data_IF_288750189900
#
_entry.id   IF_288750189900
#
_cell.length_a   1.000
_cell.length_b   1.000
_cell.length_c   1.000
_cell.angle_alpha   90.00
_cell.angle_beta   90.00
_cell.angle_gamma   90.00
#
_symmetry.space_group_name_H-M   'P 1'
#
loop_
_entity.id
_entity.type
_entity.pdbx_description
1 polymer ?
#
# COMPACT_ATOMS: atom_id res chain seq x y z
N UNK A 1 67.33 -16.49 39.73
CA UNK A 1 66.12 -17.14 39.12
C UNK A 1 65.69 -18.05 40.00
N UNK A 2 64.29 -18.53 39.32
CA UNK A 2 63.53 -18.38 38.17
C UNK A 2 62.03 -17.55 38.94
N UNK A 3 61.66 -17.23 38.64
CA UNK A 3 60.21 -16.85 37.29
C UNK A 3 59.24 -17.92 38.34
N UNK A 4 58.49 -16.92 39.10
CA UNK A 4 56.70 -17.63 39.07
C UNK A 4 56.07 -16.32 38.19
N UNK A 5 54.77 -17.31 37.54
CA UNK A 5 53.82 -16.75 36.33
C UNK A 5 52.77 -16.25 37.15
N UNK A 6 53.05 -14.75 36.80
CA UNK A 6 51.25 -14.19 36.33
C UNK A 6 51.16 -14.52 34.98
N UNK A 7 49.85 -15.50 34.88
CA UNK A 7 49.26 -15.12 33.70
C UNK A 7 47.87 -14.22 33.36
N UNK A 8 48.63 -13.24 32.62
CA UNK A 8 47.89 -12.00 31.66
C UNK A 8 47.33 -12.23 30.63
N UNK A 9 46.47 -12.39 30.47
CA UNK A 9 45.56 -12.35 29.41
C UNK A 9 45.96 -11.89 27.89
N UNK A 10 45.79 -12.77 26.60
CA UNK A 10 44.65 -11.58 25.86
C UNK A 10 43.59 -12.53 24.72
N UNK A 11 42.76 -12.41 25.22
CA UNK A 11 41.50 -13.09 24.02
C UNK A 11 40.41 -11.82 24.15
N UNK A 12 40.84 -10.68 24.23
CA UNK A 12 39.59 -9.80 23.75
C UNK A 12 39.82 -8.90 22.15
N UNK A 13 38.95 -9.91 21.82
CA UNK A 13 38.45 -9.50 20.24
C UNK A 13 38.43 -8.16 20.47
N UNK A 14 38.75 -6.82 19.75
CA UNK A 14 39.00 -5.49 19.79
C UNK A 14 38.03 -5.59 17.98
N UNK A 15 36.66 -5.22 18.37
CA UNK A 15 36.33 -5.36 16.86
C UNK A 15 35.97 -3.46 16.87
N UNK A 16 37.31 -3.54 16.01
CA UNK A 16 37.43 -1.78 15.64
C UNK A 16 36.11 -1.52 14.99
N UNK A 17 35.64 -0.33 16.04
CA UNK A 17 34.57 0.82 15.27
C UNK A 17 35.10 1.35 14.55
N UNK A 18 35.02 1.15 12.83
CA UNK A 18 35.29 2.55 12.47
C UNK A 18 33.84 3.21 11.85
N UNK A 19 33.69 3.99 13.00
CA UNK A 19 33.26 5.23 12.63
C UNK A 19 33.10 6.36 11.41
N UNK A 20 32.88 5.68 10.96
CA UNK A 20 32.74 6.64 9.15
C UNK A 20 31.74 7.35 9.46
N UNK A 21 31.54 8.90 10.00
CA UNK A 21 30.43 9.52 9.86
C UNK A 21 29.91 9.86 8.35
N UNK A 22 29.28 9.22 8.30
CA UNK A 22 28.40 9.24 6.58
C UNK A 22 28.02 10.70 6.14
N UNK A 23 28.19 11.38 5.80
CA UNK A 23 27.99 12.56 5.67
C UNK A 23 27.16 12.33 4.77
N UNK A 24 25.93 12.86 5.06
CA UNK A 24 24.56 13.05 3.90
C UNK A 24 25.06 13.73 2.37
N UNK A 25 25.12 13.53 1.36
CA UNK A 25 25.92 14.50 0.46
C UNK A 25 24.79 14.16 -0.75
N UNK A 26 23.55 14.10 -0.66
CA UNK A 26 22.95 13.77 -1.94
C UNK A 26 22.58 15.52 -2.82
N UNK A 27 23.56 14.91 -3.44
CA UNK A 27 23.35 15.57 -4.57
C UNK A 27 22.36 15.51 -5.78
N UNK A 28 21.14 16.17 -5.28
CA UNK A 28 19.97 16.17 -6.28
C UNK A 28 20.76 16.82 -7.84
N UNK A 29 20.73 16.36 -8.46
CA UNK A 29 20.73 16.58 -9.75
C UNK A 29 19.21 16.85 -10.53
N UNK A 30 18.54 18.11 -10.55
CA UNK A 30 17.40 18.38 -11.02
C UNK A 30 17.25 18.29 -12.52
N UNK A 31 17.11 17.10 -13.00
CA UNK A 31 16.93 17.05 -14.46
C UNK A 31 15.22 17.50 -14.37
N UNK A 32 14.85 19.13 -14.96
CA UNK A 32 14.18 20.10 -15.50
C UNK A 32 13.60 19.21 -16.60
N UNK A 33 12.92 18.02 -16.74
CA UNK A 33 12.05 17.77 -17.58
C UNK A 33 10.77 18.46 -17.98
N UNK A 34 9.95 19.67 -18.25
CA UNK A 34 9.12 20.10 -18.87
C UNK A 34 8.45 19.19 -19.51
N UNK A 35 7.28 18.99 -18.61
CA UNK A 35 5.47 17.84 -19.01
C UNK A 35 5.08 18.72 -19.19
N UNK A 36 4.52 19.72 -20.18
CA UNK A 36 3.20 20.65 -20.05
C UNK A 36 2.34 19.26 -19.53
N UNK A 37 1.72 19.63 -18.65
CA UNK A 37 0.00 18.84 -18.45
C UNK A 37 -0.68 19.99 -18.43
N UNK A 38 -1.58 19.79 -19.28
CA UNK A 38 -2.81 21.37 -19.56
C UNK A 38 -3.60 21.32 -18.19
N UNK A 39 -4.04 22.40 -18.33
CA UNK A 39 -4.29 23.14 -16.86
C UNK A 39 -5.98 22.90 -16.49
N UNK A 40 -6.16 21.89 -15.45
CA UNK A 40 -7.46 21.63 -14.44
C UNK A 40 -7.58 21.24 -13.88
N UNK A 41 -6.95 21.53 -12.49
CA UNK A 41 -7.01 21.09 -11.09
C UNK A 41 -6.62 22.26 -10.12
N UNK A 42 -7.60 23.24 -10.17
CA UNK A 42 -8.22 24.68 -9.43
C UNK A 42 -9.20 23.75 -8.26
N UNK A 43 -8.97 23.55 -7.61
CA UNK A 43 -9.26 23.28 -5.66
C UNK A 43 -8.34 22.99 -4.82
N UNK A 44 -7.50 23.40 -4.22
CA UNK A 44 -6.93 23.13 -3.14
C UNK A 44 -7.57 22.59 -1.72
N UNK A 45 -8.27 21.71 -1.73
CA UNK A 45 -9.47 21.59 -0.66
C UNK A 45 -8.24 20.42 0.20
N UNK A 46 -7.58 21.02 0.93
CA UNK A 46 -6.99 20.81 2.10
C UNK A 46 -7.04 19.29 2.53
N UNK A 47 -5.87 19.02 1.58
CA UNK A 47 -5.52 17.05 1.84
C UNK A 47 -4.98 16.62 3.37
N UNK A 48 -5.37 15.99 3.71
CA UNK A 48 -4.54 15.51 4.75
C UNK A 48 -3.98 16.14 5.66
N UNK A 49 -4.34 16.64 7.28
CA UNK A 49 -2.55 16.68 8.06
C UNK A 49 -2.11 15.54 7.52
N UNK A 50 -0.11 15.78 6.99
CA UNK A 50 0.29 14.82 6.89
C UNK A 50 1.16 14.84 7.67
N UNK A 51 1.50 15.03 9.11
CA UNK A 51 2.27 15.56 9.72
C UNK A 51 2.76 14.24 10.44
N UNK A 52 2.35 13.26 11.12
CA UNK A 52 2.26 12.20 11.83
C UNK A 52 2.26 10.82 11.03
N UNK A 53 2.04 10.83 9.63
CA UNK A 53 2.23 9.72 8.49
C UNK A 53 3.07 9.77 7.83
N UNK A 54 3.89 11.14 7.61
CA UNK A 54 4.88 11.25 6.78
C UNK A 54 6.34 10.89 7.46
N UNK A 55 6.34 11.17 8.90
CA UNK A 55 7.79 11.28 9.46
C UNK A 55 7.80 8.92 9.62
N UNK A 56 6.68 8.65 9.90
CA UNK A 56 6.79 6.67 9.77
C UNK A 56 7.13 6.43 8.63
N UNK A 57 6.38 6.79 7.11
CA UNK A 57 6.63 6.43 6.02
C UNK A 57 8.50 6.52 5.37
N UNK A 58 9.31 7.82 5.94
CA UNK A 58 10.34 8.31 5.67
C UNK A 58 10.99 7.49 6.51
N UNK A 59 10.77 6.74 7.61
CA UNK A 59 11.48 6.34 8.99
C UNK A 59 11.13 4.54 8.62
N UNK A 60 10.46 3.90 7.73
CA UNK A 60 10.04 2.78 7.31
C UNK A 60 11.42 2.86 6.08
N UNK A 61 11.17 3.42 5.25
CA UNK A 61 11.94 3.93 4.01
C UNK A 61 13.28 4.03 4.18
N UNK A 62 14.07 4.50 5.66
CA UNK A 62 15.30 5.14 5.67
C UNK A 62 16.09 3.15 6.30
N UNK A 63 14.77 2.61 7.30
CA UNK A 63 15.53 1.21 7.52
C UNK A 63 15.22 0.45 6.10
N UNK A 64 14.35 0.52 5.35
CA UNK A 64 14.68 -0.45 3.75
C UNK A 64 16.11 -0.13 3.11
N UNK A 65 16.49 1.24 2.88
CA UNK A 65 17.41 1.10 2.39
C UNK A 65 18.60 1.00 3.13
N UNK A 66 19.07 1.03 4.45
CA UNK A 66 20.00 0.58 5.10
C UNK A 66 20.49 -0.61 5.09
N UNK A 67 18.88 -1.68 4.99
CA UNK A 67 19.35 -3.33 4.47
C UNK A 67 19.54 -3.44 3.33
N UNK A 68 19.01 -2.25 2.26
CA UNK A 68 19.30 -2.85 0.34
C UNK A 68 20.84 -2.85 0.13
N UNK A 69 21.05 -1.35 0.80
CA UNK A 69 22.15 -0.83 0.47
C UNK A 69 23.85 -1.55 1.17
N UNK A 70 23.46 -2.10 1.90
CA UNK A 70 24.94 -3.18 2.44
C UNK A 70 23.94 -4.94 2.33
N UNK A 71 25.23 -5.15 1.83
CA UNK A 71 25.00 -6.86 1.97
C UNK A 71 24.73 -7.65 2.79
N UNK A 72 25.71 -6.98 3.77
CA UNK A 72 26.36 -7.51 5.35
C UNK A 72 25.24 -7.32 5.98
N UNK A 73 24.55 -6.31 6.09
CA UNK A 73 23.70 -5.96 6.99
C UNK A 73 22.41 -6.85 6.37
N UNK A 74 22.10 -6.96 5.23
CA UNK A 74 21.03 -8.29 4.73
C UNK A 74 20.96 -9.87 5.30
N UNK A 75 22.12 -9.49 4.82
CA UNK A 75 22.67 -11.15 5.18
C UNK A 75 22.15 -11.43 6.85
N UNK A 76 22.48 -10.70 7.36
CA UNK A 76 21.99 -10.73 8.56
C UNK A 76 20.80 -10.92 9.17
N UNK A 77 19.70 -9.85 8.54
CA UNK A 77 18.63 -10.29 8.16
C UNK A 77 18.18 -11.17 7.87
N UNK A 78 18.41 -11.85 6.50
CA UNK A 78 18.16 -12.92 6.13
C UNK A 78 18.11 -14.21 7.16
N UNK A 79 18.99 -14.15 7.64
CA UNK A 79 19.25 -15.29 8.79
C UNK A 79 17.68 -15.18 9.57
N UNK A 80 17.52 -14.28 10.01
CA UNK A 80 16.28 -14.10 11.20
C UNK A 80 15.20 -14.38 10.07
N UNK A 81 14.57 -13.34 9.29
CA UNK A 81 13.39 -13.92 8.09
C UNK A 81 13.87 -15.52 7.95
N UNK A 82 14.84 -16.27 7.42
CA UNK A 82 14.89 -17.57 7.12
C UNK A 82 14.34 -18.31 8.35
N UNK A 83 14.70 -17.97 9.68
CA UNK A 83 14.39 -19.03 10.77
C UNK A 83 12.91 -19.32 11.21
N UNK A 84 12.37 -17.15 11.09
CA UNK A 84 11.11 -17.25 11.32
C UNK A 84 9.94 -17.53 10.39
N UNK A 85 10.09 -17.15 9.10
CA UNK A 85 9.22 -17.11 7.73
C UNK A 85 9.35 -18.70 6.99
N UNK A 86 10.42 -19.31 7.98
CA UNK A 86 10.81 -20.50 6.35
C UNK A 86 11.10 -20.24 5.18
N UNK A 87 11.01 -19.00 4.46
CA UNK A 87 11.46 -18.16 3.39
C UNK A 87 11.96 -17.21 3.32
N UNK A 88 12.62 -17.06 2.32
CA UNK A 88 13.62 -15.92 2.33
C UNK A 88 12.44 -15.01 1.40
N UNK A 89 12.74 -13.58 2.32
CA UNK A 89 11.84 -12.42 1.80
C UNK A 89 12.52 -11.53 1.83
N UNK A 90 13.02 -10.83 0.61
CA UNK A 90 13.61 -9.40 0.27
C UNK A 90 12.31 -8.38 0.93
N UNK A 91 13.34 -7.32 1.57
CA UNK A 91 12.58 -5.97 1.39
C UNK A 91 12.56 -4.86 0.78
N UNK A 92 11.65 -4.61 -0.33
CA UNK A 92 11.33 -3.49 -1.24
C UNK A 92 11.07 -2.10 -1.07
N UNK A 93 11.99 -1.45 -1.52
CA UNK A 93 11.82 -0.12 -2.08
C UNK A 93 10.72 0.44 -2.36
N UNK A 94 9.65 1.27 -2.05
CA UNK A 94 9.37 1.92 -2.69
C UNK A 94 9.79 2.83 -4.23
N UNK A 95 8.64 3.30 -5.20
CA UNK A 95 9.29 3.37 -6.65
C UNK A 95 8.46 4.91 -6.75
N UNK A 96 8.77 6.31 -7.32
CA UNK A 96 8.36 6.98 -8.03
C UNK A 96 7.30 6.78 -9.00
N UNK A 97 7.35 5.81 -9.94
CA UNK A 97 6.85 5.36 -11.05
C UNK A 97 5.65 4.22 -11.07
N UNK A 98 5.57 4.22 -9.95
CA UNK A 98 5.01 2.89 -9.84
C UNK A 98 3.81 2.97 -8.80
N UNK A 99 2.23 3.29 -9.10
CA UNK A 99 1.47 4.07 -8.15
C UNK A 99 1.10 3.12 -6.68
N UNK A 100 1.46 1.62 -6.51
CA UNK A 100 1.72 0.81 -5.75
C UNK A 100 2.68 0.43 -4.82
N UNK A 101 3.70 0.96 -5.36
CA UNK A 101 4.98 0.96 -5.01
C UNK A 101 4.96 0.90 -3.43
N UNK A 102 4.75 2.00 -2.92
CA UNK A 102 4.18 2.53 -1.43
C UNK A 102 3.77 1.58 -0.19
N UNK A 103 2.60 0.94 -1.05
CA UNK A 103 1.55 0.06 -0.44
C UNK A 103 2.31 -1.38 -0.34
N UNK A 104 3.39 -1.76 -1.36
CA UNK A 104 3.83 -2.92 -1.27
C UNK A 104 5.30 -2.73 -0.40
N UNK A 105 5.57 -1.42 -0.17
CA UNK A 105 7.01 -1.40 0.93
C UNK A 105 6.24 -1.77 1.96
N UNK A 106 5.08 -1.11 2.63
CA UNK A 106 4.90 -1.28 3.61
C UNK A 106 4.23 -2.45 4.32
N UNK A 107 3.34 -3.52 3.36
CA UNK A 107 2.92 -4.41 3.80
C UNK A 107 3.92 -5.60 3.79
N UNK A 108 5.20 -5.47 2.94
CA UNK A 108 6.35 -6.44 3.00
C UNK A 108 7.36 -5.95 4.50
N UNK A 109 7.36 -4.90 4.88
CA UNK A 109 7.74 -4.64 6.23
C UNK A 109 6.98 -4.73 7.61
N UNK A 110 5.71 -4.67 7.39
CA UNK A 110 4.82 -4.79 8.28
C UNK A 110 4.91 -6.46 8.47
N UNK A 111 5.26 -7.44 7.06
CA UNK A 111 5.11 -9.06 7.49
C UNK A 111 6.53 -9.28 7.90
N UNK A 112 7.65 -8.28 7.72
CA UNK A 112 8.67 -8.93 8.62
C UNK A 112 9.43 -7.98 9.92
N UNK A 113 8.59 -7.62 10.28
CA UNK A 113 8.70 -6.69 11.52
C UNK A 113 9.36 -6.98 12.79
N UNK A 114 9.15 -8.65 13.04
CA UNK A 114 9.92 -9.22 14.09
C UNK A 114 11.05 -9.58 13.42
N UNK A 115 11.73 -10.29 12.21
CA UNK A 115 13.07 -10.38 11.89
C UNK A 115 13.55 -8.95 11.80
N UNK A 116 13.64 -7.65 11.42
CA UNK A 116 13.32 -6.48 11.16
C UNK A 116 14.40 -5.74 13.12
N UNK A 117 13.32 -5.95 13.61
CA UNK A 117 13.44 -5.48 14.94
C UNK A 117 14.46 -6.47 15.74
N UNK A 118 14.52 -7.31 15.63
CA UNK A 118 15.87 -8.42 15.93
C UNK A 118 17.06 -8.31 15.17
N UNK A 119 17.38 -7.74 14.33
CA UNK A 119 18.36 -7.47 12.93
C UNK A 119 18.74 -6.09 13.36
N UNK A 120 18.09 -5.41 13.70
CA UNK A 120 18.18 -4.30 14.60
C UNK A 120 19.21 -3.61 15.71
N UNK A 121 18.70 -4.59 16.40
CA UNK A 121 18.88 -4.91 17.91
C UNK A 121 20.82 -5.34 17.60
N UNK A 122 21.04 -6.90 17.21
CA UNK A 122 22.45 -6.79 16.83
C UNK A 122 23.55 -5.88 15.74
N UNK A 123 22.70 -5.59 15.33
CA UNK A 123 23.81 -4.57 14.43
C UNK A 123 23.28 -3.10 14.74
N UNK A 124 23.09 -2.48 16.09
CA UNK A 124 22.94 -1.20 17.18
C UNK A 124 22.02 -0.41 16.39
N UNK A 125 21.47 -0.39 15.29
CA UNK A 125 21.11 0.84 14.32
C UNK A 125 19.62 1.44 15.51
N UNK A 126 20.14 3.10 16.14
CA UNK A 126 19.62 3.66 16.13
C UNK A 126 18.05 4.15 16.45
N UNK A 127 17.37 3.40 15.40
CA UNK A 127 16.58 3.79 14.78
C UNK A 127 15.57 2.61 15.18
N UNK A 128 14.38 3.24 16.28
CA UNK A 128 13.83 1.98 16.80
C UNK A 128 12.50 2.43 16.60
N UNK A 129 11.24 1.75 16.24
CA UNK A 129 9.89 1.63 15.89
C UNK A 129 9.46 1.35 17.31
N UNK A 130 8.25 2.10 17.23
CA UNK A 130 7.07 1.77 18.56
C UNK A 130 5.99 0.94 18.51
N UNK A 131 5.56 0.16 19.24
CA UNK A 131 4.40 -0.43 18.74
C UNK A 131 3.02 0.53 17.76
N UNK A 132 2.79 1.62 18.79
CA UNK A 132 1.97 2.70 18.20
C UNK A 132 2.31 2.96 16.48
N UNK A 133 3.84 2.81 16.47
CA UNK A 133 4.07 3.63 14.93
C UNK A 133 3.36 1.89 13.82
N UNK A 134 4.19 1.05 14.87
CA UNK A 134 3.61 -0.51 13.96
C UNK A 134 2.46 -0.60 14.18
N UNK A 135 1.07 -0.32 14.70
CA UNK A 135 -0.16 0.13 14.80
C UNK A 135 -0.98 0.57 13.39
N UNK A 136 -0.31 2.15 13.56
CA UNK A 136 -0.42 3.05 12.47
C UNK A 136 -0.38 2.69 11.11
N UNK A 137 1.12 1.92 10.40
CA UNK A 137 1.43 1.26 9.62
C UNK A 137 0.28 0.21 8.77
N UNK A 138 0.38 -0.79 10.10
CA UNK A 138 -1.14 -1.87 9.80
C UNK A 138 -2.71 -0.64 9.54
N UNK A 139 -2.86 -0.31 10.18
CA UNK A 139 -4.12 0.74 9.74
C UNK A 139 -4.20 1.27 8.25
N UNK A 140 -3.06 2.11 7.81
CA UNK A 140 -2.59 2.51 6.76
C UNK A 140 -2.62 1.44 5.75
N UNK A 141 -1.94 0.23 5.92
CA UNK A 141 -2.18 -0.90 5.04
C UNK A 141 -3.63 -1.12 4.82
N UNK A 142 -3.93 -1.38 5.66
CA UNK A 142 -5.74 -2.03 6.06
C UNK A 142 -6.68 -0.88 5.32
N UNK A 143 -6.40 0.68 5.13
CA UNK A 143 -6.74 1.63 4.15
C UNK A 143 -6.94 1.61 2.80
N UNK A 144 -5.42 0.93 2.47
CA UNK A 144 -5.39 1.80 1.01
C UNK A 144 -5.01 0.08 0.08
N UNK A 145 -5.72 -1.30 0.99
CA UNK A 145 -5.48 -2.67 0.33
C UNK A 145 -6.89 -2.42 -0.86
N UNK A 146 -7.96 -2.22 0.19
CA UNK A 146 -9.14 -1.94 -0.73
C UNK A 146 -9.27 -1.24 -2.20
N UNK A 147 -8.54 0.34 -2.43
CA UNK A 147 -8.05 0.85 -2.71
C UNK A 147 -7.85 -0.28 -4.54
N UNK A 148 -6.40 -0.88 -3.74
CA UNK A 148 -5.57 -1.60 -4.37
C UNK A 148 -6.32 -2.55 -5.45
N UNK A 149 -6.89 -3.80 -4.85
CA UNK A 149 -7.63 -4.52 -5.44
C UNK A 149 -8.66 -4.34 -6.45
N UNK A 150 -9.36 -3.26 -6.05
CA UNK A 150 -10.22 -2.12 -6.93
C UNK A 150 -9.55 -1.77 -8.22
N UNK A 151 -8.70 -0.99 -8.42
CA UNK A 151 -7.66 -0.36 -9.75
C UNK A 151 -7.00 -1.64 -10.03
N UNK A 152 -6.60 -2.86 -8.87
CA UNK A 152 -6.26 -4.11 -10.38
C UNK A 152 -7.31 -4.61 -10.97
N UNK A 153 -8.91 -4.85 -10.62
CA UNK A 153 -10.27 -5.81 -10.75
C UNK A 153 -10.71 -4.62 -11.63
N UNK A 154 -10.27 -3.38 -12.22
CA UNK A 154 -10.39 -2.41 -12.97
C UNK A 154 -9.84 -2.47 -14.04
N UNK A 155 -8.28 -2.67 -14.06
CA UNK A 155 -7.96 -2.43 -15.29
C UNK A 155 -7.29 -4.17 -15.79
N UNK A 156 -8.39 -5.56 -15.07
CA UNK A 156 -7.52 -6.29 -15.93
C UNK A 156 -9.50 -7.05 -17.12
N UNK A 157 -10.48 -6.24 -16.51
CA UNK A 157 -11.52 -6.30 -17.27
C UNK A 157 -12.13 -5.21 -18.06
N UNK A 158 -12.46 -5.22 -19.28
CA UNK A 158 -12.79 -4.36 -20.17
C UNK A 158 -14.44 -3.75 -19.20
N UNK A 159 -13.79 -2.30 -18.13
CA UNK A 159 -15.25 -2.87 -17.48
C UNK A 159 -16.42 -1.84 -18.12
N UNK A 160 -17.21 -1.87 -18.13
CA UNK A 160 -18.58 -1.61 -18.02
C UNK A 160 -19.31 -0.50 -17.54
N UNK A 161 -19.85 0.97 -17.20
CA UNK A 161 -20.01 1.89 -16.39
C UNK A 161 -20.32 1.02 -14.99
N UNK A 162 -21.71 0.30 -15.12
CA UNK A 162 -22.67 -0.91 -14.29
C UNK A 162 -21.51 -1.23 -12.96
N UNK A 163 -20.45 -2.27 -13.96
CA UNK A 163 -19.24 -2.91 -13.70
C UNK A 163 -18.36 -2.28 -12.48
N UNK A 164 -17.83 -0.93 -13.21
CA UNK A 164 -16.87 0.09 -12.52
C UNK A 164 -17.67 0.71 -11.01
N UNK A 165 -19.31 0.70 -11.76
CA UNK A 165 -19.41 1.41 -10.28
C UNK A 165 -19.79 0.41 -8.89
N UNK A 166 -20.48 -0.96 -9.91
CA UNK A 166 -20.30 -1.54 -8.73
C UNK A 166 -18.93 -2.50 -7.79
N UNK A 167 -18.06 -2.40 -8.74
CA UNK A 167 -16.45 -2.47 -7.90
C UNK A 167 -16.08 -1.21 -7.05
N UNK A 168 -16.18 0.04 -7.30
CA UNK A 168 -15.73 1.10 -6.49
C UNK A 168 -17.02 1.03 -5.25
N UNK A 169 -18.14 0.81 -5.20
CA UNK A 169 -18.90 0.73 -3.79
C UNK A 169 -18.75 -0.35 -3.19
N UNK A 170 -18.30 -1.57 -3.69
CA UNK A 170 -17.07 -2.81 -3.30
C UNK A 170 -15.88 -1.97 -2.57
N UNK A 171 -15.12 -1.25 -2.83
CA UNK A 171 -13.81 -0.57 -2.46
C UNK A 171 -14.37 0.03 -1.17
N UNK A 172 -15.62 1.08 -1.27
CA UNK A 172 -15.98 1.97 -0.43
C UNK A 172 -16.50 1.18 0.90
N UNK A 173 -17.28 0.27 0.66
CA UNK A 173 -17.33 -0.88 1.71
C UNK A 173 -16.51 -0.96 3.06
N UNK A 174 -15.40 -1.53 2.66
CA UNK A 174 -14.73 -1.70 3.89
C UNK A 174 -13.74 -0.65 4.48
N UNK A 175 -13.89 0.52 3.43
CA UNK A 175 -13.56 2.14 3.75
C UNK A 175 -14.06 2.33 4.83
N UNK A 176 -15.76 2.31 4.94
CA UNK A 176 -16.73 2.61 5.85
C UNK A 176 -16.57 1.80 6.95
N UNK A 177 -16.39 0.28 7.12
CA UNK A 177 -16.48 -0.50 8.16
C UNK A 177 -15.00 -0.57 9.07
N UNK A 178 -13.87 0.33 8.18
CA UNK A 178 -12.77 0.45 9.18
C UNK A 178 -12.79 1.47 10.77
N UNK A 179 -13.64 2.41 10.33
CA UNK A 179 -14.05 3.31 10.89
C UNK A 179 -12.64 4.28 11.77
N UNK A 180 -11.62 3.84 10.88
CA UNK A 180 -10.29 5.05 11.10
C UNK A 180 -10.32 6.39 10.82
N UNK A 181 -9.87 7.31 11.71
CA UNK A 181 -9.76 9.11 10.62
C UNK A 181 -9.27 8.39 9.74
N UNK A 182 -8.25 8.15 9.13
CA UNK A 182 -7.99 7.99 8.00
C UNK A 182 -8.92 7.24 6.93
N UNK A 183 -9.97 6.51 7.37
CA UNK A 183 -10.73 5.63 6.05
C UNK A 183 -11.49 6.04 5.46
N UNK A 184 -12.04 7.03 7.00
CA UNK A 184 -13.34 7.91 7.15
C UNK A 184 -13.06 9.00 5.93
N UNK A 185 -11.42 9.86 6.09
CA UNK A 185 -11.37 10.94 5.10
C UNK A 185 -11.26 10.45 3.93
N UNK A 186 -10.57 9.43 3.73
CA UNK A 186 -10.58 8.85 2.06
C UNK A 186 -11.80 8.59 1.71
N UNK A 187 -12.55 7.77 2.45
CA UNK A 187 -14.18 7.17 1.89
C UNK A 187 -14.70 8.92 1.72
N UNK A 188 -14.75 10.18 2.38
CA UNK A 188 -15.65 10.93 2.37
C UNK A 188 -14.83 11.87 0.99
N UNK A 189 -13.33 11.91 0.58
CA UNK A 189 -13.19 12.45 -0.08
C UNK A 189 -13.23 11.87 -1.91
N UNK A 190 -12.77 10.05 -1.75
CA UNK A 190 -13.55 9.31 -2.39
C UNK A 190 -14.47 9.35 -3.34
N UNK A 191 -15.53 9.14 -1.94
CA UNK A 191 -16.90 9.60 -2.64
C UNK A 191 -17.61 11.06 -2.99
N UNK A 192 -17.03 12.07 -2.58
CA UNK A 192 -17.05 12.75 -3.47
C UNK A 192 -17.02 13.54 -4.49
N UNK A 193 -15.58 12.96 -4.87
CA UNK A 193 -14.97 12.62 -6.41
C UNK A 193 -15.71 11.70 -7.13
N UNK A 194 -16.59 10.86 -6.94
CA UNK A 194 -16.85 9.92 -7.41
C UNK A 194 -18.49 10.16 -7.91
N UNK A 195 -19.15 10.68 -6.83
CA UNK A 195 -20.60 11.52 -6.88
C UNK A 195 -20.61 12.58 -8.07
N UNK A 196 -19.50 13.51 -7.99
CA UNK A 196 -19.76 14.37 -9.50
C UNK A 196 -20.05 13.86 -11.09
N UNK A 197 -19.89 12.19 -10.97
CA UNK A 197 -20.26 11.99 -12.24
C UNK A 197 -21.52 11.11 -12.50
N UNK A 198 -22.52 11.05 -11.42
CA UNK A 198 -23.38 10.36 -10.74
C UNK A 198 -24.55 10.73 -11.90
N UNK A 199 -24.97 11.63 -12.42
CA UNK A 199 -25.54 11.83 -13.27
C UNK A 199 -26.39 10.95 -14.78
N UNK A 200 -24.78 10.36 -15.33
CA UNK A 200 -24.82 9.10 -16.26
C UNK A 200 -25.19 8.15 -15.58
N UNK A 201 -24.78 7.70 -14.36
CA UNK A 201 -25.26 6.43 -13.76
C UNK A 201 -26.47 6.27 -13.65
N UNK A 202 -26.99 7.29 -13.11
CA UNK A 202 -28.29 7.08 -13.07
C UNK A 202 -29.29 7.18 -14.35
N UNK A 203 -29.05 7.85 -14.99
CA UNK A 203 -29.72 7.36 -17.08
C UNK A 203 -29.16 6.03 -16.85
N UNK A 204 -27.84 5.43 -17.01
CA UNK A 204 -27.73 4.46 -17.21
C UNK A 204 -28.46 3.24 -16.47
N UNK A 205 -28.53 3.37 -15.56
CA UNK A 205 -29.55 2.66 -14.59
C UNK A 205 -30.72 2.36 -14.69
N UNK A 206 -31.52 3.90 -14.85
CA UNK A 206 -32.75 3.57 -16.00
C UNK A 206 -32.94 2.92 -17.23
N UNK A 207 -31.84 3.14 -18.29
CA UNK A 207 -31.65 2.48 -19.79
C UNK A 207 -32.05 1.12 -19.29
N UNK A 208 -31.01 0.37 -17.91
CA UNK A 208 -30.67 -0.74 -18.42
C UNK A 208 -32.19 -1.64 -17.70
N UNK A 209 -32.77 -1.29 -16.91
CA UNK A 209 -33.52 -1.07 -16.15
C UNK A 209 -35.07 -1.56 -17.19
N UNK A 210 -35.24 -0.77 -17.95
CA UNK A 210 -36.05 -0.27 -18.76
C UNK A 210 -35.61 -1.35 -20.10
N UNK A 211 -35.47 -1.93 -20.25
CA UNK A 211 -34.86 -2.88 -21.19
C UNK A 211 -34.94 -4.02 -20.43
N UNK A 212 -35.33 -4.26 -19.42
CA UNK A 212 -35.42 -5.78 -19.10
C UNK A 212 -36.95 -5.26 -18.77
N UNK A 213 -37.53 -4.54 -18.50
CA UNK A 213 -39.11 -4.69 -18.17
C UNK A 213 -39.75 -4.91 -19.77
N UNK A 214 -39.21 -4.11 -20.99
CA UNK A 214 -39.80 -4.12 -22.35
C UNK A 214 -39.17 -5.87 -22.69
N UNK A 215 -38.07 -6.83 -22.25
CA UNK A 215 -38.18 -7.65 -22.37
C UNK A 215 -39.55 -8.93 -21.85
N UNK A 216 -39.49 -8.68 -20.49
CA UNK A 216 -40.58 -9.22 -19.73
C UNK A 216 -41.69 -9.53 -20.63
N UNK A 217 -42.45 -8.08 -21.23
CA UNK A 217 -43.39 -7.74 -21.70
C UNK A 217 -43.31 -8.57 -23.13
N UNK A 218 -42.19 -8.52 -24.22
CA UNK A 218 -42.45 -8.73 -25.35
C UNK A 218 -42.14 -10.83 -25.25
N UNK A 219 -41.98 -11.33 -23.93
CA UNK A 219 -41.90 -12.50 -23.75
C UNK A 219 -43.54 -13.23 -23.26
N UNK A 220 -44.21 -12.22 -22.51
CA UNK A 220 -45.41 -12.24 -21.82
C UNK A 220 -46.60 -11.99 -23.10
N UNK A 221 -46.44 -11.41 -23.93
CA UNK A 221 -47.09 -10.96 -25.26
C UNK A 221 -46.89 -12.34 -26.08
N UNK A 222 -45.92 -13.24 -26.16
CA UNK A 222 -45.21 -14.42 -27.01
C UNK A 222 -46.00 -15.75 -26.12
N UNK A 223 -45.84 -15.63 -25.00
CA UNK A 223 -46.85 -16.53 -24.05
C UNK A 223 -48.24 -16.23 -24.30
N UNK A 224 -48.83 -15.60 -24.29
CA UNK A 224 -50.18 -14.83 -24.31
C UNK A 224 -50.89 -15.69 -26.26
N UNK A 225 -50.04 -15.08 -27.25
CA UNK A 225 -50.04 -15.49 -28.44
C UNK A 225 -50.03 -17.21 -28.66
N UNK A 226 -48.81 -17.29 -27.85
CA UNK A 226 -48.95 -18.79 -28.23
C UNK A 226 -50.03 -20.19 -27.77
N UNK A 227 -50.28 -19.43 -26.06
CA UNK A 227 -51.70 -19.68 -25.55
C UNK A 227 -52.97 -19.74 -26.36
N UNK A 228 -52.91 -19.12 -27.13
CA UNK A 228 -53.99 -18.64 -28.16
C UNK A 228 -53.61 -19.86 -29.39
N UNK A 229 -53.16 -20.22 -29.63
CA UNK A 229 -52.66 -21.13 -30.89
C UNK A 229 -52.78 -22.62 -30.66
N UNK A 230 -53.15 -22.98 -29.02
CA UNK A 230 -53.32 -24.31 -28.14
C UNK A 230 -54.83 -24.53 -28.60
N UNK A 231 -56.11 -23.39 -28.98
CA UNK A 231 -57.17 -23.77 -29.09
C UNK A 231 -57.94 -22.99 -30.04
N UNK A 232 -57.49 -24.19 -31.44
CA UNK A 232 -58.02 -24.70 -32.70
C UNK A 232 -58.04 -25.98 -33.01
#
# INVERSE_FOLDING_TARGET
>A
MPKNKEQNNPNTVHIETSDSDFKDSESDNEDNGNVIVEEDIANEDEILKPQELFPIICKVRKIVKIFKRSPTKNDILQKYVLTENKTEYMLILDSKTRWNSSLLMKERFWKLKNPIQKAMIVLNLQINFSDSEFDLISRTISALLPIKLTVEALCRIDPNLLTVNATINFMLQPLKEQHTSLSEELYITLKNRIERHTEIENVLRYLHNFNDCKNENEKEEKRLTNSNLIVI
#
